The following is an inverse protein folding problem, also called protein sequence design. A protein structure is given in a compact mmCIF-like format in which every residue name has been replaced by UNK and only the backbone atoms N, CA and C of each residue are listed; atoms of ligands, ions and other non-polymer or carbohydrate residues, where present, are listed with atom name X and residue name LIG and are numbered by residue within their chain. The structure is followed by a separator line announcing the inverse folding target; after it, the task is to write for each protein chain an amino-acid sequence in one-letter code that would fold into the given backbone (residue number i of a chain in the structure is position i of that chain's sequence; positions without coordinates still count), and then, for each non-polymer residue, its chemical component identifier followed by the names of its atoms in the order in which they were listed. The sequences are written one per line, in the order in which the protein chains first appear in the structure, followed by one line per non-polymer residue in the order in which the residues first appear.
data_IF_665902666339
#
_entry.id   IF_665902666339
#
_cell.length_a   1.000
_cell.length_b   1.000
_cell.length_c   1.000
_cell.angle_alpha   90.00
_cell.angle_beta   90.00
_cell.angle_gamma   90.00
#
_symmetry.space_group_name_H-M   'P 1'
#
loop_
_entity.id
_entity.type
_entity.pdbx_description
1 polymer ?
#
# COMPACT_ATOMS: atom_id res chain seq x y z
N UNK A 1 -3.28 20.19 20.52
CA UNK A 1 -4.13 19.64 19.87
C UNK A 1 -6.13 20.09 20.36
N UNK A 2 -6.08 19.76 21.41
CA UNK A 2 -7.10 20.16 22.22
C UNK A 2 -8.52 21.05 22.52
N UNK A 3 -7.01 22.53 22.54
CA UNK A 3 -7.43 23.77 22.37
C UNK A 3 -7.70 24.28 21.18
N UNK A 4 -7.38 23.63 20.15
CA UNK A 4 -7.58 23.94 18.66
C UNK A 4 -8.91 23.03 18.17
N UNK A 5 -8.72 22.01 18.37
CA UNK A 5 -9.63 21.09 17.75
C UNK A 5 -10.68 20.36 19.02
N UNK A 6 -11.29 20.67 19.70
CA UNK A 6 -11.70 20.96 21.29
C UNK A 6 -13.00 18.89 21.41
N UNK A 7 -13.34 18.82 19.65
CA UNK A 7 -14.15 17.70 19.84
C UNK A 7 -13.40 16.48 19.23
N UNK A 8 -11.76 16.27 19.29
CA UNK A 8 -10.90 15.11 18.96
C UNK A 8 -10.83 14.67 20.08
N UNK A 9 -10.77 13.03 19.98
CA UNK A 9 -10.24 11.95 20.83
C UNK A 9 -9.08 11.75 20.67
N UNK A 10 -8.04 11.59 21.77
CA UNK A 10 -6.71 11.62 21.45
C UNK A 10 -6.42 10.25 22.52
N UNK A 11 -5.67 9.26 21.98
CA UNK A 11 -4.82 7.90 22.56
C UNK A 11 -3.86 7.64 21.79
N UNK A 12 -3.26 6.84 23.18
CA UNK A 12 -2.19 6.07 22.53
C UNK A 12 -2.53 4.74 22.43
N UNK A 13 -1.62 3.95 21.15
CA UNK A 13 -1.76 2.92 20.72
C UNK A 13 -0.93 2.11 20.17
N UNK A 14 0.29 1.02 21.31
CA UNK A 14 1.54 1.10 20.78
C UNK A 14 2.50 2.09 20.72
N UNK A 15 2.89 2.13 19.30
CA UNK A 15 3.65 2.77 18.72
C UNK A 15 2.79 4.60 18.26
N UNK A 16 1.60 4.66 17.81
CA UNK A 16 1.30 5.49 17.31
C UNK A 16 0.13 5.97 18.65
N UNK A 17 0.37 7.92 18.07
CA UNK A 17 -0.82 8.43 18.84
C UNK A 17 -2.02 8.47 18.02
N UNK A 18 -3.05 7.96 18.18
CA UNK A 18 -4.45 7.82 17.47
C UNK A 18 -5.10 9.42 17.89
N UNK A 19 -5.70 10.14 17.11
CA UNK A 19 -6.52 11.10 16.81
C UNK A 19 -7.29 11.12 16.12
N UNK A 20 -8.81 10.91 16.91
CA UNK A 20 -9.92 10.91 15.89
C UNK A 20 -10.75 11.93 15.65
N UNK A 21 -11.18 12.60 14.70
CA UNK A 21 -12.23 13.49 14.02
C UNK A 21 -12.75 12.81 13.77
N UNK A 22 -14.22 13.55 13.76
CA UNK A 22 -15.79 13.15 13.53
C UNK A 22 -15.95 12.48 12.09
N UNK A 23 -15.02 12.61 11.32
CA UNK A 23 -14.94 11.84 9.90
C UNK A 23 -13.82 11.14 9.37
N UNK A 24 -12.62 11.33 10.13
CA UNK A 24 -11.73 10.50 10.12
C UNK A 24 -10.36 10.17 10.95
N UNK A 25 -9.65 8.92 11.22
CA UNK A 25 -8.61 9.49 11.75
C UNK A 25 -7.40 9.40 11.54
N UNK A 26 -6.41 10.04 12.25
CA UNK A 26 -4.87 10.10 12.17
C UNK A 26 -4.32 9.20 12.89
N UNK A 27 -3.50 8.36 12.78
CA UNK A 27 -2.29 7.84 13.58
C UNK A 27 -1.30 8.84 13.24
N UNK A 28 -0.77 8.58 13.98
CA UNK A 28 0.51 9.39 14.31
C UNK A 28 1.94 8.88 15.07
N UNK A 29 2.95 8.09 14.13
CA UNK A 29 3.93 7.87 14.98
C UNK A 29 5.34 9.05 15.26
N UNK A 30 5.35 9.06 16.39
CA UNK A 30 5.93 10.38 17.03
C UNK A 30 7.45 9.75 16.55
N UNK A 31 8.85 10.38 15.97
CA UNK A 31 9.66 9.94 15.16
C UNK A 31 10.55 10.88 15.41
N UNK A 32 11.79 10.76 16.09
CA UNK A 32 13.54 11.26 15.94
C UNK A 32 14.22 11.45 14.51
N UNK A 33 14.74 11.88 13.41
CA UNK A 33 15.55 11.41 12.49
C UNK A 33 16.37 11.27 13.35
N UNK A 34 17.53 10.36 12.49
CA UNK A 34 18.88 9.71 13.38
C UNK A 34 20.04 10.51 12.10
N UNK A 35 20.90 10.16 11.82
CA UNK A 35 22.21 10.28 11.41
C UNK A 35 22.45 9.64 10.03
N UNK A 36 21.62 8.65 10.18
CA UNK A 36 22.15 7.51 8.91
C UNK A 36 20.36 7.41 8.86
N UNK A 37 19.84 8.78 8.07
CA UNK A 37 18.17 9.22 6.99
C UNK A 37 16.97 8.13 8.42
N UNK A 38 17.09 7.37 8.84
CA UNK A 38 15.84 6.65 9.70
C UNK A 38 15.57 7.62 10.55
N UNK A 39 14.13 6.92 11.49
CA UNK A 39 13.76 8.03 12.22
C UNK A 39 13.76 6.70 13.06
N UNK A 40 13.99 7.30 14.51
CA UNK A 40 13.83 6.20 16.19
C UNK A 40 12.62 6.79 16.37
N UNK A 41 11.69 5.66 17.01
CA UNK A 41 10.31 5.87 17.71
C UNK A 41 10.18 5.06 18.74
N UNK A 42 9.41 5.46 19.78
CA UNK A 42 8.68 4.94 20.71
C UNK A 42 7.66 3.97 20.34
N UNK A 43 7.67 2.85 21.11
CA UNK A 43 6.79 1.45 21.00
C UNK A 43 6.53 1.34 22.67
N UNK A 44 5.41 1.58 23.25
CA UNK A 44 4.90 1.13 24.28
C UNK A 44 4.53 -0.19 24.52
N UNK A 45 4.34 -1.38 23.54
CA UNK A 45 4.20 -2.27 23.99
C UNK A 45 5.27 -3.32 24.68
N UNK A 46 4.75 -4.51 25.33
CA UNK A 46 5.47 -5.26 25.77
C UNK A 46 7.22 -4.71 27.09
N UNK A 47 6.80 -3.49 27.78
CA UNK A 47 7.63 -2.94 29.00
C UNK A 47 7.89 -1.68 27.89
N UNK A 48 8.14 -1.44 26.93
CA UNK A 48 8.56 -0.32 26.22
C UNK A 48 9.89 -0.61 25.39
N UNK A 49 9.99 0.05 24.44
CA UNK A 49 11.33 -0.60 23.69
C UNK A 49 11.35 1.08 22.30
N UNK A 50 12.36 1.32 21.95
CA UNK A 50 12.67 2.09 20.92
C UNK A 50 12.99 0.94 19.41
N UNK A 51 12.16 1.49 18.90
CA UNK A 51 12.25 0.77 16.87
C UNK A 51 12.43 1.92 16.10
N UNK A 52 13.37 1.05 15.31
CA UNK A 52 13.30 2.05 13.71
C UNK A 52 12.48 1.85 12.68
N UNK A 53 12.78 2.64 11.71
CA UNK A 53 11.63 2.82 10.77
C UNK A 53 12.19 3.53 9.69
N UNK A 54 12.34 3.11 8.41
CA UNK A 54 12.52 4.07 7.16
C UNK A 54 11.68 3.95 6.13
N UNK A 55 10.91 4.60 6.46
CA UNK A 55 9.59 5.01 5.28
C UNK A 55 10.24 5.55 3.94
N UNK A 56 10.87 6.54 4.09
CA UNK A 56 11.02 7.07 3.02
C UNK A 56 11.55 6.33 1.62
N UNK A 57 12.20 5.45 1.56
CA UNK A 57 12.62 4.66 -0.10
C UNK A 57 11.42 3.83 -0.61
N UNK A 58 10.11 3.68 0.07
CA UNK A 58 9.21 3.54 -0.14
C UNK A 58 8.05 4.55 -0.95
N UNK A 59 8.72 5.76 -0.25
CA UNK A 59 7.70 7.15 -0.81
C UNK A 59 8.13 7.25 -2.05
N UNK A 60 9.52 7.69 -2.06
CA UNK A 60 10.46 8.25 -3.49
C UNK A 60 10.43 6.88 -4.62
N UNK A 61 10.11 5.91 -4.31
CA UNK A 61 10.14 4.61 -5.32
C UNK A 61 8.44 4.63 -5.62
N UNK A 62 7.81 5.10 -5.00
CA UNK A 62 6.16 5.21 -5.23
C UNK A 62 5.95 6.41 -6.28
N UNK A 63 6.92 7.37 -5.45
CA UNK A 63 6.70 8.99 -6.51
C UNK A 63 7.85 8.64 -7.96
N UNK A 64 8.41 7.87 -8.05
CA UNK A 64 9.49 7.85 -9.16
C UNK A 64 8.56 6.92 -10.22
N UNK A 65 8.27 5.74 -9.93
CA UNK A 65 7.01 5.19 -10.57
C UNK A 65 5.64 5.91 -11.01
N UNK A 66 5.14 6.28 -10.26
CA UNK A 66 3.76 7.77 -10.43
C UNK A 66 4.56 8.48 -11.81
N UNK A 67 5.78 8.93 -11.68
CA UNK A 67 6.19 9.97 -12.44
C UNK A 67 6.50 9.29 -13.70
N UNK A 68 7.04 7.88 -13.83
CA UNK A 68 7.34 7.17 -14.99
C UNK A 68 6.26 6.62 -16.08
N UNK A 69 5.08 6.84 -15.22
CA UNK A 69 3.69 6.22 -15.96
C UNK A 69 2.98 7.61 -15.42
N UNK A 70 3.13 8.61 -15.57
CA UNK A 70 2.66 10.21 -16.21
C UNK A 70 1.41 9.65 -15.23
N UNK A 71 1.26 9.47 -13.66
CA UNK A 71 0.50 9.33 -12.45
C UNK A 71 -0.81 8.30 -12.84
N UNK A 72 -0.60 7.53 -13.83
CA UNK A 72 -1.12 5.72 -13.77
C UNK A 72 -1.06 5.02 -12.92
N UNK A 73 0.39 4.77 -12.48
CA UNK A 73 0.91 3.92 -11.04
C UNK A 73 -0.41 4.08 -10.26
N UNK A 74 -0.24 5.30 -9.33
CA UNK A 74 -1.49 5.75 -8.70
C UNK A 74 -2.86 5.65 -8.80
N UNK A 75 -2.74 5.79 -9.70
CA UNK A 75 -4.53 5.12 -10.49
C UNK A 75 -4.58 3.96 -10.35
N UNK A 76 -4.00 2.93 -10.28
CA UNK A 76 -3.85 2.01 -10.39
C UNK A 76 -3.96 1.36 -9.00
N UNK A 77 -2.65 1.70 -7.82
CA UNK A 77 -2.79 1.36 -6.45
C UNK A 77 -4.30 2.01 -6.19
N UNK A 78 -4.93 2.83 -6.42
CA UNK A 78 -6.23 3.74 -5.96
C UNK A 78 -7.54 2.39 -6.23
N UNK A 79 -7.09 1.97 -7.60
CA UNK A 79 -8.15 1.23 -8.35
C UNK A 79 -8.21 -0.30 -7.37
N UNK A 80 -7.25 -0.72 -7.15
CA UNK A 80 -7.16 -1.98 -6.79
C UNK A 80 -7.23 -1.74 -5.19
N UNK A 81 -7.27 -0.83 -4.59
CA UNK A 81 -7.68 -0.19 -3.05
C UNK A 81 -9.14 -0.22 -2.69
N UNK A 82 -10.16 0.35 -4.09
CA UNK A 82 -11.28 0.30 -4.25
C UNK A 82 -11.96 -1.02 -4.06
N UNK A 83 -11.62 -1.38 -5.38
CA UNK A 83 -12.03 -3.03 -5.58
C UNK A 83 -11.51 -3.82 -4.34
N UNK A 84 -10.58 -3.94 -3.67
CA UNK A 84 -10.50 -4.56 -2.31
C UNK A 84 -11.83 -4.20 -1.05
N UNK A 85 -12.08 -3.14 -0.98
CA UNK A 85 -12.97 -2.73 -0.22
C UNK A 85 -14.28 -2.68 -0.63
N UNK A 86 -14.86 -2.82 -1.72
CA UNK A 86 -15.68 -2.91 -2.16
C UNK A 86 -15.94 -4.88 -2.37
N UNK A 87 -14.99 -5.58 -2.58
CA UNK A 87 -15.25 -6.75 -2.41
C UNK A 87 -14.98 -7.44 -0.92
N UNK A 88 -14.22 -6.74 -0.12
CA UNK A 88 -14.17 -7.17 1.37
C UNK A 88 -13.57 -8.12 1.55
N UNK A 89 -12.49 -8.03 1.08
CA UNK A 89 -11.65 -9.04 1.24
C UNK A 89 -10.04 -8.34 1.75
N UNK A 90 -9.06 -8.87 2.33
CA UNK A 90 -7.69 -8.55 3.24
C UNK A 90 -6.41 -8.10 2.08
N UNK A 91 -6.51 -6.82 1.75
CA UNK A 91 -5.23 -6.96 0.93
C UNK A 91 -4.16 -5.69 1.27
N UNK A 92 -2.84 -5.68 1.93
CA UNK A 92 -2.30 -4.94 2.58
C UNK A 92 -1.48 -3.82 1.37
N UNK A 93 -2.03 -2.69 1.95
CA UNK A 93 -1.97 -1.30 1.41
C UNK A 93 -0.13 -0.96 0.45
N UNK A 94 0.69 -1.47 1.47
CA UNK A 94 1.82 -1.43 0.98
C UNK A 94 2.11 -2.56 -0.19
N UNK A 95 1.56 -3.73 0.41
CA UNK A 95 1.75 -4.50 -0.70
C UNK A 95 1.02 -4.62 -1.89
N UNK A 96 -0.10 -4.08 -2.16
CA UNK A 96 -0.65 -3.30 -3.27
C UNK A 96 0.15 -2.14 -4.24
N UNK A 97 0.77 -1.43 -3.08
CA UNK A 97 1.66 -0.50 -3.62
C UNK A 97 2.45 -1.28 -4.74
N UNK A 98 3.36 -2.29 -3.88
CA UNK A 98 4.67 -3.09 -4.30
C UNK A 98 4.41 -4.14 -5.83
N UNK A 99 2.95 -4.53 -5.49
CA UNK A 99 2.81 -5.02 -6.89
C UNK A 99 2.09 -4.69 -8.06
N UNK A 100 1.93 -3.69 -7.99
CA UNK A 100 1.42 -2.80 -8.73
C UNK A 100 2.76 -1.99 -9.43
N UNK A 101 3.78 -1.64 -8.62
CA UNK A 101 4.79 -1.43 -9.36
C UNK A 101 5.98 -2.29 -9.67
N UNK A 102 5.72 -3.57 -9.38
CA UNK A 102 6.71 -4.91 -9.96
C UNK A 102 6.07 -4.72 -11.40
N UNK A 103 4.58 -5.03 -11.41
CA UNK A 103 3.95 -4.90 -12.88
C UNK A 103 4.40 -3.73 -13.66
N UNK A 104 4.25 -2.91 -13.03
CA UNK A 104 4.32 -1.78 -14.01
C UNK A 104 6.01 -1.34 -14.39
N UNK A 105 6.88 -1.70 -13.88
CA UNK A 105 8.37 -2.31 -14.16
C UNK A 105 8.23 -2.95 -15.19
N UNK A 106 7.97 -4.21 -15.08
CA UNK A 106 8.05 -5.38 -16.15
C UNK A 106 7.23 -4.55 -17.27
N UNK A 107 6.46 -3.46 -17.55
CA UNK A 107 6.12 -3.17 -18.75
C UNK A 107 6.06 -1.62 -19.16
N UNK A 108 7.29 -1.38 -18.73
CA UNK A 108 7.66 -0.51 -18.80
C UNK A 108 7.05 1.11 -18.46
N UNK A 109 6.43 1.09 -17.43
CA UNK A 109 5.26 1.86 -16.66
C UNK A 109 4.28 2.27 -17.19
N UNK A 110 4.06 1.47 -18.60
CA UNK A 110 3.06 2.11 -19.37
C UNK A 110 2.70 3.61 -19.78
N UNK A 111 4.54 4.05 -19.74
CA UNK A 111 4.46 5.53 -20.44
C UNK A 111 4.09 6.23 -21.11
N UNK A 112 3.71 5.37 -22.38
CA UNK A 112 3.38 6.39 -23.19
C UNK A 112 1.60 6.12 -24.14
N UNK A 113 1.07 5.18 -22.48
CA UNK A 113 -0.20 4.70 -22.13
C UNK A 113 -1.17 6.03 -22.19
N UNK A 114 -2.55 5.93 -22.73
CA UNK A 114 -3.28 7.27 -21.97
C UNK A 114 -4.80 6.10 -21.34
N UNK A 115 -5.70 7.39 -20.95
CA UNK A 115 -6.90 6.56 -20.61
C UNK A 115 -7.38 5.35 -21.12
N UNK A 116 -7.52 5.57 -22.43
CA UNK A 116 -8.14 4.38 -23.50
C UNK A 116 -7.55 3.25 -23.34
N UNK A 117 -6.59 3.14 -22.30
CA UNK A 117 -5.58 1.86 -22.56
C UNK A 117 -6.10 1.28 -21.39
N UNK A 118 -6.54 2.20 -20.36
CA UNK A 118 -6.97 1.43 -18.42
C UNK A 118 -7.61 0.37 -18.83
N UNK A 119 -8.23 -0.19 -19.33
CA UNK A 119 -9.04 -1.51 -19.30
C UNK A 119 -7.92 -2.66 -19.72
N UNK A 120 -7.12 -1.83 -20.54
CA UNK A 120 -5.93 -3.31 -21.09
C UNK A 120 -5.11 -3.08 -19.77
N UNK A 121 -4.67 -2.44 -19.44
CA UNK A 121 -3.83 -2.31 -18.47
C UNK A 121 -4.52 -2.95 -17.18
N UNK A 122 -5.63 -2.85 -16.73
CA UNK A 122 -6.13 -3.62 -15.97
C UNK A 122 -6.61 -4.96 -15.93
N UNK A 123 -6.49 -5.39 -16.75
CA UNK A 123 -6.89 -7.16 -17.55
C UNK A 123 -5.43 -7.62 -17.14
N UNK A 124 -4.36 -7.03 -17.89
CA UNK A 124 -2.79 -7.50 -17.66
C UNK A 124 -2.34 -7.30 -15.55
N UNK A 125 -3.03 -6.17 -14.91
CA UNK A 125 -3.02 -6.07 -13.78
C UNK A 125 -3.50 -7.39 -13.20
N UNK A 126 -5.14 -7.49 -13.43
CA UNK A 126 -5.62 -8.79 -12.73
C UNK A 126 -4.97 -10.16 -13.39
N UNK A 127 -4.51 -10.39 -14.87
CA UNK A 127 -3.68 -11.69 -14.79
C UNK A 127 -1.97 -11.69 -13.88
N UNK A 128 -1.58 -10.80 -14.18
CA UNK A 128 -0.40 -11.16 -13.40
C UNK A 128 -0.66 -11.36 -11.48
N UNK A 129 -1.59 -10.62 -11.11
CA UNK A 129 -1.94 -10.68 -9.76
C UNK A 129 -2.70 -12.43 -9.39
N UNK A 130 -3.51 -12.58 -10.34
CA UNK A 130 -3.96 -14.17 -10.52
C UNK A 130 -3.05 -14.97 -10.40
N UNK A 131 -1.46 -14.85 -11.00
CA UNK A 131 -0.50 -15.58 -10.99
C UNK A 131 0.41 -15.80 -9.97
N UNK A 132 0.24 -14.95 -8.82
CA UNK A 132 1.35 -14.55 -7.72
C UNK A 132 0.80 -16.15 -6.87
N UNK A 133 1.54 -16.60 -6.22
CA UNK A 133 1.73 -17.66 -5.10
C UNK A 133 1.37 -17.45 -4.25
N UNK A 134 0.21 -17.72 -4.19
CA UNK A 134 -0.71 -17.63 -2.44
C UNK A 134 -0.45 -18.32 -1.22
N UNK A 135 0.28 -19.20 -1.45
CA UNK A 135 1.21 -19.51 -0.31
C UNK A 135 2.41 -19.09 0.77
N UNK A 136 2.64 -18.29 -0.65
CA UNK A 136 3.92 -16.69 -0.29
C UNK A 136 3.26 -16.21 1.38
N UNK A 137 4.58 -16.52 1.75
CA UNK A 137 4.39 -16.02 3.50
C UNK A 137 4.41 -14.28 3.23
N UNK A 138 5.50 -13.66 2.08
CA UNK A 138 5.95 -12.63 2.01
C UNK A 138 6.05 -12.11 0.44
N UNK A 139 6.26 -10.83 0.49
CA UNK A 139 6.76 -9.57 -0.48
C UNK A 139 7.78 -8.83 -0.20
N UNK A 140 9.07 -8.24 -0.96
CA UNK A 140 9.73 -7.42 -0.33
C UNK A 140 9.18 -6.01 -0.94
N UNK A 141 9.16 -5.35 -0.27
CA UNK A 141 8.62 -3.82 -0.81
C UNK A 141 9.31 -2.97 -1.64
N UNK A 142 8.73 -2.46 -2.45
CA UNK A 142 9.56 -1.31 -3.41
C UNK A 142 9.96 -0.34 -2.35
N UNK A 143 11.12 -0.70 -2.91
CA UNK A 143 12.30 1.25 -2.46
C UNK A 143 12.98 0.17 -0.94
N UNK A 144 12.38 0.20 0.07
CA UNK A 144 13.16 -0.33 1.34
C UNK A 144 13.30 -1.80 1.19
N UNK A 145 13.18 -2.58 -0.17
CA UNK A 145 13.20 -3.85 0.54
C UNK A 145 12.58 -5.11 1.74
N UNK A 146 11.95 -3.96 2.52
CA UNK A 146 11.19 -4.73 3.72
C UNK A 146 10.51 -5.61 3.43
N UNK A 147 10.20 -6.85 4.76
CA UNK A 147 9.13 -7.70 3.99
C UNK A 147 7.44 -7.71 4.72
N UNK A 148 6.86 -7.44 3.58
CA UNK A 148 5.55 -7.19 3.52
C UNK A 148 4.95 -8.42 3.64
N UNK A 149 4.14 -9.01 5.11
CA UNK A 149 3.90 -10.11 4.93
C UNK A 149 1.91 -10.32 4.51
N UNK A 150 2.27 -11.57 4.25
CA UNK A 150 0.52 -12.12 3.29
C UNK A 150 -0.71 -12.04 4.10
N UNK A 151 -0.74 -10.61 4.80
CA UNK A 151 -1.88 -11.05 5.95
C UNK A 151 -3.67 -11.26 5.58
N UNK A 152 -3.69 -10.85 4.10
CA UNK A 152 -4.75 -11.61 3.46
C UNK A 152 -4.80 -13.00 3.08
N UNK A 153 -3.45 -13.98 3.61
CA UNK A 153 -3.55 -15.42 2.72
C UNK A 153 -3.76 -15.44 1.60
N UNK A 154 -3.32 -14.97 0.55
CA UNK A 154 -3.27 -14.68 -0.90
C UNK A 154 -4.70 -14.80 -1.33
N UNK A 155 -5.68 -14.36 -0.84
CA UNK A 155 -7.30 -13.57 -1.18
C UNK A 155 -7.31 -13.26 -2.38
N UNK A 156 -6.26 -12.33 -2.30
CA UNK A 156 -6.33 -11.18 -3.47
C UNK A 156 -5.55 -12.13 -4.84
N UNK A 157 -5.20 -13.41 -4.78
CA UNK A 157 -4.55 -14.30 -5.98
C UNK A 157 -6.25 -14.84 -6.65
N UNK A 158 -6.95 -16.00 -6.08
CA UNK A 158 -8.45 -16.34 -6.46
C UNK A 158 -9.07 -14.78 -6.83
N UNK A 159 -9.45 -13.50 -5.75
CA UNK A 159 -10.42 -12.74 -6.09
C UNK A 159 -9.87 -12.11 -7.76
N UNK A 160 -8.52 -11.85 -8.14
CA UNK A 160 -8.09 -11.57 -9.13
C UNK A 160 -8.58 -12.71 -10.75
N UNK A 161 -8.21 -13.90 -10.28
CA UNK A 161 -8.91 -14.79 -11.01
C UNK A 161 -10.53 -14.76 -12.00
N UNK A 162 -11.47 -14.67 -10.35
CA UNK A 162 -12.87 -14.63 -10.79
C UNK A 162 -13.23 -13.28 -11.43
N UNK A 163 -12.42 -11.93 -11.15
CA UNK A 163 -12.70 -11.17 -12.06
C UNK A 163 -12.18 -11.27 -13.68
N UNK A 164 -10.94 -12.15 -13.78
CA UNK A 164 -10.70 -12.24 -14.88
C UNK A 164 -11.36 -12.69 -16.09
N UNK A 165 -12.14 -14.10 -15.50
CA UNK A 165 -13.53 -15.49 -15.50
C UNK A 165 -14.61 -14.23 -15.99
N UNK A 166 -14.53 -12.85 -15.28
CA UNK A 166 -16.04 -12.47 -15.83
C UNK A 166 -15.36 -11.34 -16.79
N UNK A 167 -14.33 -11.07 -16.79
CA UNK A 167 -14.14 -9.89 -18.11
C UNK A 167 -14.31 -10.75 -19.45
N UNK A 168 -13.42 -11.76 -19.30
CA UNK A 168 -13.96 -12.93 -20.86
C UNK A 168 -14.92 -12.73 -21.12
N UNK A 169 -16.18 -13.19 -20.42
CA UNK A 169 -17.31 -13.38 -20.63
C UNK A 169 -18.47 -12.06 -21.05
N UNK A 170 -17.62 -11.03 -21.05
CA UNK A 170 -18.20 -9.81 -21.52
C UNK A 170 -18.06 -9.00 -23.06
#
# INVERSE_FOLDING_TARGET
MQERYPKTDISGDGQVVVIEFSRYTVELVPGFKQADGRFKYPDTNNGGSWKYTDPLPEQDTCQESDNNSNGIYFDFCHILRKWKNEQGFKFGGLLIDTLVHDHFEDNEFYKDSSIDDYFDILKNLFSYLSEQDKERTYWYALGSNQQVLNSGNGAFVDEASDVLEKIDVA
#
